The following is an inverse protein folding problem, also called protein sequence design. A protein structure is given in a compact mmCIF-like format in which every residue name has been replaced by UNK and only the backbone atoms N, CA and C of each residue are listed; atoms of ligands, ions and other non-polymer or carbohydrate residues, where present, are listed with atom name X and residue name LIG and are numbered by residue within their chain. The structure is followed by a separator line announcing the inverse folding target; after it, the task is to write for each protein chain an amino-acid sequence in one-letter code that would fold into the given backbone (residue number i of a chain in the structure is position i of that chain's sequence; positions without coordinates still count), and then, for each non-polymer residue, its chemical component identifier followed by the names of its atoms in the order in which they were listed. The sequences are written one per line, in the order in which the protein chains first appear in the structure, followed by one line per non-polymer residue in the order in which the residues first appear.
data_IF_564772987478
#
_entry.id   IF_564772987478
#
_cell.length_a   1.000
_cell.length_b   1.000
_cell.length_c   1.000
_cell.angle_alpha   90.00
_cell.angle_beta   90.00
_cell.angle_gamma   90.00
#
_symmetry.space_group_name_H-M   'P 1'
#
loop_
_entity.id
_entity.type
_entity.pdbx_description
1 polymer ?
#
# COMPACT_ATOMS: atom_id res chain seq x y z
N UNK A 1 -8.97 5.71 15.44
CA UNK A 1 -10.12 6.50 15.06
C UNK A 1 -9.53 7.12 13.96
N UNK A 2 -7.99 8.00 13.88
CA UNK A 2 -8.29 8.69 12.35
C UNK A 2 -8.28 7.37 11.58
N UNK A 3 -7.41 6.21 11.91
CA UNK A 3 -6.87 5.13 10.45
C UNK A 3 -8.39 4.62 9.50
N UNK A 4 -9.03 4.82 11.08
CA UNK A 4 -10.46 4.01 10.28
C UNK A 4 -11.15 5.03 9.28
N UNK A 5 -11.01 6.08 9.77
CA UNK A 5 -12.14 7.20 9.32
C UNK A 5 -11.03 7.13 7.79
N UNK A 6 -9.68 7.30 7.79
CA UNK A 6 -9.08 7.25 6.50
C UNK A 6 -9.45 6.20 5.50
N UNK A 7 -9.11 4.93 5.92
CA UNK A 7 -10.00 3.88 4.94
C UNK A 7 -11.39 4.01 4.76
N UNK A 8 -12.30 4.48 5.62
CA UNK A 8 -13.65 4.57 5.51
C UNK A 8 -13.93 5.68 4.07
N UNK A 9 -13.22 6.53 4.24
CA UNK A 9 -13.00 7.69 3.47
C UNK A 9 -12.42 7.30 1.76
N UNK A 10 -11.50 6.69 2.12
CA UNK A 10 -10.66 6.09 0.55
C UNK A 10 -11.85 5.13 0.05
N UNK A 11 -12.58 4.46 0.90
CA UNK A 11 -13.52 3.26 0.40
C UNK A 11 -14.42 3.97 -0.68
N UNK A 12 -15.02 4.63 0.34
CA UNK A 12 -16.06 5.70 -0.43
C UNK A 12 -15.64 6.12 -1.65
N UNK A 13 -14.97 6.96 -1.92
CA UNK A 13 -14.45 7.18 -2.96
C UNK A 13 -13.78 6.72 -4.01
N UNK A 14 -13.24 5.05 -4.03
CA UNK A 14 -12.85 4.44 -4.85
C UNK A 14 -13.93 3.21 -5.26
N UNK A 15 -15.16 3.21 -4.50
CA UNK A 15 -16.07 2.61 -4.63
C UNK A 15 -16.88 3.22 -5.49
N UNK A 16 -16.99 5.04 -5.55
CA UNK A 16 -17.82 6.03 -6.38
C UNK A 16 -16.62 6.13 -7.99
N UNK A 17 -15.14 5.68 -7.90
CA UNK A 17 -14.64 5.61 -9.25
C UNK A 17 -15.34 4.69 -9.91
N UNK A 18 -15.12 3.40 -9.49
CA UNK A 18 -15.72 2.43 -9.67
C UNK A 18 -16.97 2.25 -10.68
N UNK A 19 -18.04 3.33 -9.77
CA UNK A 19 -19.54 3.39 -10.61
C UNK A 19 -19.15 4.73 -11.32
N UNK A 20 -18.36 5.49 -11.60
CA UNK A 20 -17.73 6.12 -12.75
C UNK A 20 -17.02 5.12 -13.72
N UNK A 21 -16.51 4.56 -13.26
CA UNK A 21 -15.72 3.43 -14.16
C UNK A 21 -16.56 2.15 -15.60
N UNK A 22 -17.52 2.26 -14.87
CA UNK A 22 -18.82 1.43 -15.49
C UNK A 22 -19.70 2.24 -16.39
N UNK A 23 -19.57 3.54 -16.12
CA UNK A 23 -20.33 4.08 -17.64
C UNK A 23 -19.05 4.83 -18.40
N UNK A 24 -18.20 4.60 -18.65
CA UNK A 24 -16.91 5.34 -18.79
C UNK A 24 -16.74 6.36 -18.92
N UNK A 25 -17.13 7.32 -17.83
CA UNK A 25 -16.95 8.85 -17.46
C UNK A 25 -15.45 8.52 -16.75
N UNK A 26 -14.05 9.27 -17.77
CA UNK A 26 -12.91 8.80 -17.26
C UNK A 26 -12.66 9.98 -16.49
N UNK A 27 -12.95 11.25 -16.45
CA UNK A 27 -13.09 12.52 -15.90
C UNK A 27 -13.42 12.31 -13.98
N UNK A 28 -14.65 12.39 -13.74
CA UNK A 28 -15.29 11.93 -12.50
C UNK A 28 -14.47 10.76 -11.49
N UNK A 29 -13.99 9.49 -12.59
CA UNK A 29 -13.61 8.45 -11.89
C UNK A 29 -12.41 8.70 -11.88
N UNK A 30 -10.92 9.48 -12.52
CA UNK A 30 -9.96 10.36 -12.06
C UNK A 30 -9.89 11.00 -10.74
N UNK A 31 -11.01 11.75 -10.56
CA UNK A 31 -11.08 12.96 -9.62
C UNK A 31 -11.10 11.95 -8.17
N UNK A 32 -12.06 11.12 -8.32
CA UNK A 32 -12.97 10.31 -7.36
C UNK A 32 -11.56 9.11 -6.83
N UNK A 33 -11.07 8.69 -8.13
CA UNK A 33 -9.46 7.76 -7.63
C UNK A 33 -8.58 8.73 -6.63
N UNK A 34 -8.03 9.92 -7.38
CA UNK A 34 -7.29 10.53 -7.12
C UNK A 34 -7.54 10.93 -5.47
N UNK A 35 -8.75 11.53 -4.87
CA UNK A 35 -9.26 11.70 -3.93
C UNK A 35 -9.24 10.48 -2.89
N UNK A 36 -9.20 9.16 -3.48
CA UNK A 36 -9.58 7.91 -2.52
C UNK A 36 -7.39 7.40 -2.33
N UNK A 37 -6.73 8.27 -2.98
CA UNK A 37 -5.34 7.84 -2.95
C UNK A 37 -4.81 8.63 -2.03
N UNK A 38 -5.32 10.37 -1.42
CA UNK A 38 -5.40 11.06 -0.54
C UNK A 38 -5.18 10.65 0.65
N UNK A 39 -6.56 10.13 0.62
CA UNK A 39 -6.62 9.47 1.95
C UNK A 39 -6.13 8.26 2.28
N UNK A 40 -5.66 7.42 1.19
CA UNK A 40 -5.26 6.14 1.96
C UNK A 40 -3.53 6.40 2.21
N UNK A 41 -2.89 6.99 1.51
CA UNK A 41 -1.64 7.38 1.31
C UNK A 41 -1.47 7.54 3.01
N UNK A 42 -1.64 8.27 3.57
CA UNK A 42 -1.20 8.76 5.33
C UNK A 42 -1.59 7.33 6.42
N UNK A 43 -2.87 6.38 5.78
CA UNK A 43 -2.87 5.28 5.99
C UNK A 43 -1.66 4.47 6.31
N UNK A 44 -0.65 3.98 5.51
CA UNK A 44 0.66 3.38 5.63
C UNK A 44 1.27 4.17 6.88
N UNK A 45 1.58 5.12 6.92
CA UNK A 45 2.34 5.86 8.24
C UNK A 45 1.62 5.28 9.35
N UNK A 46 -0.09 5.77 9.58
CA UNK A 46 -0.82 5.44 10.66
C UNK A 46 -0.58 4.12 10.86
N UNK A 47 -0.61 2.99 10.25
CA UNK A 47 -0.86 1.60 10.27
C UNK A 47 0.64 1.23 11.13
N UNK A 48 1.88 1.58 10.39
CA UNK A 48 3.15 1.38 10.87
C UNK A 48 3.24 1.94 12.40
N UNK A 49 2.54 3.24 12.85
CA UNK A 49 2.77 4.04 13.94
C UNK A 49 1.80 3.25 15.01
N UNK A 50 0.77 2.49 14.52
CA UNK A 50 0.10 2.11 15.19
C UNK A 50 0.56 0.34 15.63
N UNK A 51 1.00 -0.40 14.81
CA UNK A 51 1.95 -1.24 15.07
C UNK A 51 3.15 -1.23 15.59
N UNK A 52 3.91 0.07 15.85
CA UNK A 52 5.00 0.19 17.11
C UNK A 52 4.55 0.54 18.19
N UNK A 53 3.12 1.31 18.32
CA UNK A 53 2.93 1.45 19.47
C UNK A 53 2.18 0.25 20.31
N UNK A 54 1.85 -0.43 19.50
CA UNK A 54 0.64 -1.73 19.96
C UNK A 54 2.31 -2.62 20.49
N UNK A 55 3.18 -2.94 20.20
CA UNK A 55 4.33 -3.68 20.25
C UNK A 55 5.07 -2.76 21.54
N UNK A 56 5.55 -1.76 21.32
CA UNK A 56 5.59 -1.24 22.73
C UNK A 56 5.08 -1.10 23.94
N UNK A 57 3.71 -1.50 23.80
CA UNK A 57 2.48 -1.67 25.13
C UNK A 57 3.01 -2.69 25.63
N UNK A 58 2.73 -3.78 24.20
CA UNK A 58 2.86 -5.22 24.71
C UNK A 58 4.06 -5.66 25.07
N UNK A 59 5.09 -4.51 25.20
CA UNK A 59 6.77 -5.03 25.89
C UNK A 59 7.62 -5.76 25.10
N UNK A 60 7.12 -5.94 23.68
CA UNK A 60 8.00 -6.32 23.05
C UNK A 60 9.24 -5.45 22.20
N UNK A 61 10.08 -6.17 21.99
CA UNK A 61 11.09 -5.33 21.16
C UNK A 61 11.19 -5.24 19.44
N UNK A 62 10.65 -4.04 18.90
CA UNK A 62 10.39 -3.80 17.87
C UNK A 62 10.68 -3.60 16.64
N UNK A 63 12.38 -3.83 17.11
CA UNK A 63 13.63 -4.33 16.12
C UNK A 63 13.14 -5.63 15.30
N UNK A 64 13.10 -6.51 16.62
CA UNK A 64 12.50 -8.03 16.40
C UNK A 64 11.16 -8.44 16.25
N UNK A 65 10.20 -7.59 16.61
CA UNK A 65 9.02 -8.27 16.50
C UNK A 65 8.11 -7.74 15.03
N UNK A 66 8.78 -6.11 14.78
CA UNK A 66 7.92 -5.77 13.27
C UNK A 66 7.90 -6.61 12.40
N UNK A 67 9.52 -6.48 11.60
CA UNK A 67 9.84 -7.58 10.54
C UNK A 67 8.74 -8.61 10.56
N UNK A 68 8.51 -9.71 11.23
CA UNK A 68 7.39 -10.87 10.86
C UNK A 68 6.24 -10.52 10.72
N UNK A 69 5.57 -9.43 11.61
CA UNK A 69 4.24 -9.12 11.36
C UNK A 69 4.09 -8.47 10.11
N UNK A 70 5.33 -7.58 9.79
CA UNK A 70 4.83 -6.90 8.13
C UNK A 70 4.81 -8.07 7.17
N UNK A 71 5.40 -8.63 6.96
CA UNK A 71 5.19 -10.10 6.08
C UNK A 71 3.67 -10.58 6.25
N UNK A 72 3.12 -10.50 7.03
CA UNK A 72 1.50 -10.34 6.83
C UNK A 72 0.91 -10.08 5.99
N UNK A 73 1.34 -8.10 5.92
CA UNK A 73 1.39 -7.75 4.95
C UNK A 73 1.38 -7.72 3.01
N UNK A 74 2.54 -8.38 3.37
CA UNK A 74 2.86 -8.66 1.81
C UNK A 74 2.04 -10.28 1.57
N UNK A 75 1.71 -11.34 2.48
CA UNK A 75 0.91 -12.46 2.05
C UNK A 75 -0.83 -11.60 2.18
N UNK A 76 -1.24 -10.84 2.55
CA UNK A 76 -2.46 -10.22 2.19
C UNK A 76 -2.41 -9.21 0.65
N UNK A 77 -1.63 -8.66 0.56
CA UNK A 77 -1.49 -8.40 -0.86
C UNK A 77 -1.05 -9.60 -1.96
N UNK A 78 -0.71 -10.67 -1.93
CA UNK A 78 -0.48 -11.67 -2.66
C UNK A 78 -2.01 -12.07 -2.84
N UNK A 79 -2.28 -12.53 -1.77
CA UNK A 79 -3.89 -13.11 -1.99
C UNK A 79 -4.77 -11.84 -2.45
N UNK A 80 -4.94 -10.70 -2.36
CA UNK A 80 -6.09 -10.31 -2.73
C UNK A 80 -5.23 -9.58 -4.73
N UNK A 81 -4.26 -10.12 -4.82
CA UNK A 81 -4.26 -10.44 -6.22
C UNK A 81 -4.21 -11.35 -6.78
N UNK A 82 -4.03 -12.34 -6.31
CA UNK A 82 -4.97 -13.58 -6.51
C UNK A 82 -6.18 -13.66 -7.19
N UNK A 83 -6.72 -13.27 -5.75
CA UNK A 83 -8.38 -12.60 -5.80
C UNK A 83 -8.87 -11.98 -7.22
N UNK A 84 -8.11 -11.19 -7.20
CA UNK A 84 -8.34 -10.05 -8.47
C UNK A 84 -8.24 -10.67 -9.82
N UNK A 85 -6.92 -11.65 -10.01
CA UNK A 85 -6.15 -13.12 -11.00
C UNK A 85 -7.23 -13.60 -11.24
N UNK A 86 -7.84 -14.30 -10.45
CA UNK A 86 -8.86 -15.94 -10.81
C UNK A 86 -10.08 -15.49 -11.02
N UNK A 87 -10.54 -14.10 -9.81
CA UNK A 87 -11.98 -13.40 -10.76
C UNK A 87 -11.84 -12.90 -11.99
N UNK A 88 -11.03 -12.68 -12.52
CA UNK A 88 -10.83 -11.99 -13.76
C UNK A 88 -11.17 -10.92 -13.79
N UNK A 89 -11.12 -9.82 -12.69
CA UNK A 89 -10.61 -8.48 -12.23
C UNK A 89 -10.06 -7.36 -12.87
N UNK A 90 -9.13 -7.87 -13.58
CA UNK A 90 -7.65 -7.42 -14.09
C UNK A 90 -8.03 -6.15 -14.89
N UNK A 91 -8.99 -6.42 -15.94
CA UNK A 91 -9.39 -5.19 -16.46
C UNK A 91 -10.56 -4.51 -16.32
N UNK A 92 -11.09 -5.12 -15.36
CA UNK A 92 -12.62 -4.76 -15.16
C UNK A 92 -12.76 -3.90 -13.75
N UNK A 93 -14.02 -2.68 -14.40
CA UNK A 93 -13.74 -2.00 -13.48
C UNK A 93 -14.11 -3.09 -11.97
N UNK A 94 -14.49 -4.38 -11.72
CA UNK A 94 -15.10 -4.75 -10.26
C UNK A 94 -13.44 -4.62 -9.14
N UNK A 95 -12.65 -4.60 -10.05
CA UNK A 95 -10.92 -4.53 -8.99
C UNK A 95 -11.06 -3.05 -7.56
N UNK A 96 -11.93 -2.26 -7.97
CA UNK A 96 -13.06 -1.01 -7.39
C UNK A 96 -13.57 -1.17 -6.59
N UNK A 97 -14.05 -2.14 -6.59
CA UNK A 97 -15.62 -2.76 -6.03
C UNK A 97 -14.93 -3.74 -4.96
N UNK A 98 -13.67 -4.32 -5.39
CA UNK A 98 -13.01 -5.15 -4.21
C UNK A 98 -12.37 -4.53 -3.32
N UNK A 99 -11.44 -3.52 -3.87
CA UNK A 99 -10.85 -2.43 -3.18
C UNK A 99 -11.26 -1.95 -1.70
N UNK A 100 -12.85 -1.19 -2.62
CA UNK A 100 -13.59 -0.60 -1.64
C UNK A 100 -13.97 -1.64 -0.37
N UNK A 101 -14.58 -2.59 -0.86
CA UNK A 101 -14.91 -3.48 0.38
C UNK A 101 -13.84 -4.53 1.00
N UNK A 102 -12.83 -4.20 0.51
CA UNK A 102 -11.10 -4.38 1.85
C UNK A 102 -11.13 -2.63 2.67
N UNK A 103 -10.94 -1.92 2.37
CA UNK A 103 -11.33 -0.65 2.39
C UNK A 103 -12.48 -0.56 3.76
N UNK A 104 -13.54 -0.91 4.02
CA UNK A 104 -14.46 -0.85 4.47
C UNK A 104 -14.29 -1.78 5.46
N UNK A 105 -14.12 -3.17 5.58
CA UNK A 105 -13.56 -4.09 6.09
C UNK A 105 -12.08 -3.60 7.15
N UNK A 106 -11.46 -3.04 6.22
CA UNK A 106 -10.21 -2.22 7.34
C UNK A 106 -10.73 -0.84 8.31
N UNK A 107 -11.47 -0.69 7.84
CA UNK A 107 -12.49 0.52 8.64
C UNK A 107 -13.17 0.08 9.83
N UNK A 108 -13.77 -1.09 9.75
CA UNK A 108 -14.41 -1.56 10.82
C UNK A 108 -13.35 -2.32 11.76
N UNK A 109 -12.41 -2.90 11.22
CA UNK A 109 -10.99 -3.59 12.00
C UNK A 109 -10.89 -2.44 13.02
N UNK A 110 -10.11 -1.23 12.24
CA UNK A 110 -9.75 -0.24 13.00
C UNK A 110 -9.97 0.12 14.34
N UNK A 111 -11.57 -0.57 14.48
CA UNK A 111 -12.38 -0.24 15.80
C UNK A 111 -11.90 -0.91 17.22
N UNK A 112 -11.22 -2.33 16.13
CA UNK A 112 -11.42 -3.31 17.73
C UNK A 112 -9.16 -3.39 17.84
N UNK A 113 -8.65 -2.38 17.41
CA UNK A 113 -7.44 -1.62 17.61
C UNK A 113 -7.36 -1.62 19.04
N UNK A 114 -6.07 -1.80 19.97
CA UNK A 114 -5.88 -1.19 20.82
C UNK A 114 -5.93 0.73 20.64
N UNK A 115 -6.44 1.17 21.87
CA UNK A 115 -6.08 2.83 21.84
C UNK A 115 -4.92 2.93 21.78
N UNK A 116 -4.01 3.85 21.38
CA UNK A 116 -2.84 4.31 20.91
C UNK A 116 -2.76 5.94 21.53
N UNK A 117 -2.09 5.82 22.76
CA UNK A 117 -1.99 7.26 23.39
C UNK A 117 -1.52 8.36 22.54
N UNK A 118 -2.35 9.19 22.25
CA UNK A 118 -1.77 10.76 21.47
C UNK A 118 -0.99 11.50 22.25
N UNK A 119 0.50 11.46 21.94
CA UNK A 119 1.24 12.12 22.66
C UNK A 119 0.85 13.65 22.27
N UNK A 120 0.26 14.38 22.77
CA UNK A 120 0.25 15.65 23.01
C UNK A 120 1.56 16.62 22.97
N UNK A 121 1.99 17.13 22.04
CA UNK A 121 3.14 17.96 22.18
C UNK A 121 2.99 19.00 22.85
N UNK A 122 3.67 18.59 24.10
CA UNK A 122 3.54 19.71 25.46
C UNK A 122 4.92 20.66 24.88
N UNK A 123 4.64 22.08 24.30
CA UNK A 123 5.53 23.01 24.07
C UNK A 123 5.01 23.23 22.73
N UNK A 124 5.84 24.69 22.32
CA UNK A 124 5.59 25.54 20.98
C UNK A 124 7.08 24.51 20.16
N UNK A 125 6.45 23.94 19.34
CA UNK A 125 6.19 23.02 18.42
C UNK A 125 6.45 24.14 17.43
N UNK A 126 7.56 24.48 16.77
CA UNK A 126 7.33 25.55 15.22
C UNK A 126 6.93 24.47 14.16
N UNK A 127 6.07 25.21 13.39
CA UNK A 127 5.57 24.22 12.06
C UNK A 127 6.00 23.09 11.70
N UNK A 128 7.61 23.51 11.09
CA UNK A 128 8.61 22.88 10.86
C UNK A 128 8.67 21.17 11.45
N UNK A 129 8.64 21.42 13.09
CA UNK A 129 8.66 20.24 13.66
C UNK A 129 7.92 20.18 13.79
N UNK A 130 6.35 20.49 13.49
CA UNK A 130 5.28 19.34 13.31
C UNK A 130 5.12 18.48 11.98
N UNK A 131 5.88 19.43 11.04
CA UNK A 131 5.16 18.76 9.67
C UNK A 131 6.74 17.61 9.72
N UNK A 132 7.58 17.25 11.01
CA UNK A 132 8.54 16.23 10.30
C UNK A 132 10.03 17.01 9.64
N UNK A 133 10.07 17.94 9.34
CA UNK A 133 10.76 18.89 8.38
C UNK A 133 12.35 18.83 9.27
N UNK A 134 12.04 18.68 10.09
CA UNK A 134 13.36 18.28 10.95
C UNK A 134 14.46 17.18 10.84
N UNK A 135 13.76 16.16 9.78
CA UNK A 135 14.39 14.92 9.13
C UNK A 135 15.14 15.38 8.42
N UNK A 136 15.21 16.84 7.53
CA UNK A 136 16.23 17.16 6.45
C UNK A 136 17.21 17.44 7.04
N UNK A 137 17.68 17.91 8.52
CA UNK A 137 18.82 17.97 9.17
C UNK A 137 19.36 16.40 9.04
N UNK A 138 18.79 15.44 8.55
CA UNK A 138 19.79 14.11 8.62
C UNK A 138 20.77 14.29 7.25
N UNK A 139 20.22 14.81 6.29
CA UNK A 139 21.32 15.07 5.69
C UNK A 139 22.46 15.82 5.45
N UNK A 140 22.46 16.59 6.77
CA UNK A 140 23.74 16.93 6.61
C UNK A 140 24.91 15.96 7.50
N UNK A 141 24.70 14.56 7.58
CA UNK A 141 25.79 13.60 7.94
C UNK A 141 25.80 13.14 6.52
N UNK A 142 27.13 12.91 5.79
CA UNK A 142 27.28 12.15 4.48
C UNK A 142 26.84 11.05 4.40
N UNK A 143 27.17 9.89 5.41
CA UNK A 143 26.45 8.65 5.21
C UNK A 143 24.95 8.42 5.39
N UNK A 144 24.26 9.44 6.49
CA UNK A 144 22.68 9.38 5.95
C UNK A 144 21.80 9.77 4.78
N UNK A 145 22.50 10.97 3.96
CA UNK A 145 22.58 11.51 2.84
C UNK A 145 22.81 10.43 2.06
N UNK A 146 23.52 9.57 1.84
CA UNK A 146 23.58 8.71 1.02
C UNK A 146 22.29 7.81 0.91
N UNK A 147 22.52 7.22 2.05
CA UNK A 147 21.15 6.10 2.82
C UNK A 147 20.19 6.26 2.40
N UNK A 148 19.38 7.69 2.14
CA UNK A 148 18.14 8.76 2.27
C UNK A 148 18.33 8.37 0.13
N UNK A 149 19.47 9.26 -0.78
CA UNK A 149 19.35 8.48 -1.99
C UNK A 149 19.31 7.11 -2.11
N UNK A 150 20.01 6.45 -1.61
CA UNK A 150 19.57 5.21 -2.02
C UNK A 150 18.16 4.66 -1.59
N UNK A 151 17.55 4.35 -0.72
CA UNK A 151 16.43 4.07 -0.36
C UNK A 151 15.84 4.95 -1.02
N UNK A 152 15.73 6.90 -1.96
CA UNK A 152 14.74 6.64 -2.77
C UNK A 152 14.64 6.22 -4.24
N UNK A 153 16.20 5.71 -4.43
CA UNK A 153 16.42 4.78 -5.76
C UNK A 153 15.95 3.64 -6.03
N UNK A 154 15.83 2.73 -4.52
CA UNK A 154 15.41 1.60 -4.31
C UNK A 154 13.83 1.47 -4.88
N UNK A 155 13.09 2.75 -3.89
CA UNK A 155 11.80 2.87 -4.20
C UNK A 155 11.31 2.83 -5.13
N UNK A 156 11.74 3.91 -6.11
CA UNK A 156 11.25 4.08 -7.34
C UNK A 156 11.65 3.25 -8.36
N UNK A 157 13.02 2.45 -8.12
CA UNK A 157 12.85 1.36 -9.14
C UNK A 157 11.31 -0.01 -8.54
N UNK A 158 11.40 -0.38 -7.78
CA UNK A 158 10.35 -1.00 -6.95
C UNK A 158 8.74 -0.25 -7.41
N UNK A 159 8.90 1.11 -7.77
CA UNK A 159 7.53 1.43 -8.33
C UNK A 159 7.05 1.46 -9.36
N UNK A 160 8.37 1.97 -10.23
CA UNK A 160 8.50 1.20 -11.92
C UNK A 160 8.10 -0.11 -12.19
N UNK A 161 8.93 -0.79 -11.62
CA UNK A 161 8.36 -2.34 -11.39
C UNK A 161 6.95 -2.74 -10.96
N UNK A 162 6.35 -2.25 -10.14
CA UNK A 162 5.12 -3.04 -9.84
C UNK A 162 3.96 -2.10 -10.59
N UNK A 163 4.35 -0.84 -10.81
CA UNK A 163 3.46 0.03 -11.97
C UNK A 163 3.06 -0.69 -13.36
N UNK A 164 4.06 -1.00 -14.11
CA UNK A 164 4.46 -1.46 -15.27
C UNK A 164 4.43 -2.54 -15.28
N UNK A 165 4.43 -3.81 -14.48
CA UNK A 165 4.60 -5.21 -14.60
C UNK A 165 3.51 -5.40 -15.42
N UNK A 166 2.38 -5.44 -14.66
CA UNK A 166 1.06 -5.99 -15.36
C UNK A 166 0.88 -5.76 -16.45
N UNK A 167 0.92 -4.36 -17.09
CA UNK A 167 0.85 -3.99 -18.49
C UNK A 167 2.23 -4.39 -19.70
N UNK A 168 3.08 -4.80 -19.09
CA UNK A 168 4.37 -5.26 -20.01
C UNK A 168 3.83 -6.67 -20.42
N UNK A 169 3.45 -7.53 -19.18
CA UNK A 169 3.09 -8.98 -19.44
C UNK A 169 2.00 -8.92 -20.06
N UNK A 170 0.63 -8.18 -20.06
CA UNK A 170 -0.41 -8.20 -20.44
C UNK A 170 -0.08 -7.81 -21.84
N UNK A 171 0.87 -7.28 -22.36
CA UNK A 171 0.93 -6.82 -23.54
C UNK A 171 1.28 -7.95 -24.54
N UNK A 172 1.77 -8.69 -24.04
CA UNK A 172 2.07 -10.08 -24.74
C UNK A 172 1.12 -11.00 -25.10
N UNK A 173 -0.26 -10.49 -24.95
CA UNK A 173 -1.58 -11.09 -25.49
C UNK A 173 -1.42 -10.33 -27.00
N UNK A 174 -1.24 -9.52 -27.15
CA UNK A 174 -1.04 -8.99 -28.65
C UNK A 174 -0.34 -9.94 -29.57
N UNK A 175 0.31 -10.85 -28.82
CA UNK A 175 1.36 -11.61 -30.07
C UNK A 175 0.84 -12.90 -30.06
N UNK A 176 0.72 -13.58 -31.12
CA UNK A 176 -0.21 -14.57 -31.54
C UNK A 176 0.07 -16.08 -31.11
N UNK A 177 1.35 -16.19 -30.82
CA UNK A 177 2.64 -17.26 -30.03
C UNK A 177 2.36 -17.16 -28.65
N UNK A 178 1.89 -15.83 -28.05
CA UNK A 178 2.13 -16.16 -26.29
C UNK A 178 0.53 -15.58 -25.94
N UNK A 179 -0.66 -15.13 -26.64
CA UNK A 179 -1.82 -14.79 -26.47
C UNK A 179 -2.90 -15.90 -25.43
N UNK A 180 -2.58 -17.56 -25.74
CA UNK A 180 -2.85 -18.20 -25.00
C UNK A 180 -1.76 -18.88 -24.03
N UNK A 181 -1.09 -18.33 -23.21
CA UNK A 181 0.04 -18.75 -22.41
C UNK A 181 -0.38 -18.45 -21.21
N UNK A 182 -0.01 -19.56 -20.25
CA UNK A 182 -0.85 -18.75 -18.47
C UNK A 182 -0.34 -17.33 -18.13
N UNK A 183 0.72 -17.21 -18.32
CA UNK A 183 1.38 -15.89 -17.75
C UNK A 183 1.12 -14.26 -18.79
N UNK A 184 0.71 -14.92 -20.01
CA UNK A 184 -0.09 -13.66 -20.37
C UNK A 184 -1.35 -13.16 -19.80
N UNK A 185 -2.48 -14.39 -19.61
CA UNK A 185 -3.42 -14.50 -18.79
C UNK A 185 -3.61 -13.73 -17.24
N UNK A 186 -2.35 -14.93 -16.41
CA UNK A 186 -2.65 -14.89 -15.39
C UNK A 186 -1.39 -13.54 -15.11
N UNK A 187 -1.06 -12.21 -15.40
CA UNK A 187 -0.07 -11.43 -15.29
C UNK A 187 0.28 -11.31 -13.55
N UNK A 188 -0.65 -11.25 -12.63
CA UNK A 188 -0.93 -10.95 -11.26
C UNK A 188 -0.34 -11.97 -10.81
N UNK A 189 -0.65 -12.99 -11.01
CA UNK A 189 -0.02 -14.40 -10.34
C UNK A 189 1.57 -14.62 -10.97
N UNK A 190 1.88 -14.14 -11.69
CA UNK A 190 3.50 -14.02 -12.12
C UNK A 190 4.30 -12.82 -11.28
N UNK A 191 3.51 -11.67 -11.34
CA UNK A 191 3.92 -10.55 -10.28
C UNK A 191 4.05 -11.05 -8.72
N UNK A 192 3.01 -11.99 -8.29
CA UNK A 192 2.69 -12.71 -6.90
C UNK A 192 3.86 -13.45 -6.35
N UNK A 193 4.57 -14.07 -7.27
CA UNK A 193 5.82 -14.41 -7.07
C UNK A 193 7.11 -13.81 -6.97
N UNK A 194 7.25 -12.62 -7.01
CA UNK A 194 8.49 -11.32 -6.83
C UNK A 194 7.96 -11.05 -5.16
N UNK A 195 6.79 -11.01 -4.94
CA UNK A 195 6.49 -11.00 -3.48
C UNK A 195 6.45 -11.76 -2.65
N UNK A 196 6.33 -12.86 -3.08
CA UNK A 196 6.71 -14.75 -2.20
C UNK A 196 8.32 -14.48 -2.39
N UNK A 197 9.05 -14.22 -3.09
CA UNK A 197 10.80 -13.83 -3.13
C UNK A 197 11.00 -12.74 -1.51
N UNK A 198 10.08 -11.90 -1.76
CA UNK A 198 10.65 -10.48 -0.88
C UNK A 198 9.96 -11.34 0.80
N UNK A 199 8.82 -11.82 0.70
CA UNK A 199 8.88 -12.45 2.04
C UNK A 199 9.82 -13.31 2.39
N UNK A 200 10.66 -14.37 1.55
CA UNK A 200 11.19 -15.66 2.27
C UNK A 200 12.18 -14.45 2.56
N UNK A 201 12.87 -13.33 1.71
CA UNK A 201 14.30 -13.05 1.94
C UNK A 201 13.78 -12.25 3.62
N UNK A 202 12.66 -11.61 3.61
CA UNK A 202 12.73 -10.79 5.04
C UNK A 202 12.47 -11.81 6.31
N UNK A 203 11.95 -13.37 6.02
CA UNK A 203 12.40 -13.98 6.97
C UNK A 203 13.29 -14.72 7.22
N UNK A 204 14.40 -14.70 5.84
CA UNK A 204 15.84 -15.16 6.23
C UNK A 204 16.62 -14.52 6.95
N UNK A 205 16.37 -12.95 7.12
CA UNK A 205 17.16 -11.57 7.74
C UNK A 205 16.72 -11.80 9.12
#
# INVERSE_FOLDING_TARGET
RLLGICHGLAAIFIAGAGYFAQSDLITPMFILYSLSVAFYMPTLALSNSVAYTSLEQGGYDTVKAFPPIRVFGTVGFIVAMLICDFAGFQANYMQFYQCALIGICLALYTMALPHCPVSKAQGDKSLMQRLGLDAFKLFKSKQMALFFIFSMLLGVSLQITNGFANGFITSFKNLPEFANTFGANHANALISLSQVSETLCILLI
#
